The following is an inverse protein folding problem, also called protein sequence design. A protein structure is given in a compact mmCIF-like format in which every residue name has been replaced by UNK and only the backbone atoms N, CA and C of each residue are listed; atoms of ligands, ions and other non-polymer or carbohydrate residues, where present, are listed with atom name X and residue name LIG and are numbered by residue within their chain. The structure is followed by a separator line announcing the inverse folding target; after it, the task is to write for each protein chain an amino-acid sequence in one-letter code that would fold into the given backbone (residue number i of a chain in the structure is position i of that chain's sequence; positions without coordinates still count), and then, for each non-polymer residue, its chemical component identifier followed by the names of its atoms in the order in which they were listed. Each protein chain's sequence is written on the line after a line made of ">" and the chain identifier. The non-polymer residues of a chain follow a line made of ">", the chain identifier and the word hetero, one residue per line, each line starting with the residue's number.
data_IF_825417387341
#
_entry.id   IF_825417387341
#
_cell.length_a   1.000
_cell.length_b   1.000
_cell.length_c   1.000
_cell.angle_alpha   90.00
_cell.angle_beta   90.00
_cell.angle_gamma   90.00
#
_symmetry.space_group_name_H-M   'P 1'
#
loop_
_entity.id
_entity.type
_entity.pdbx_description
1 polymer ?
#
# COMPACT_ATOMS: atom_id res chain seq x y z
N UNK A 1 3.81 31.86 9.90
CA UNK A 1 2.81 31.91 9.69
C UNK A 1 2.41 32.20 8.33
N UNK A 2 3.12 32.11 7.04
CA UNK A 2 2.47 32.24 5.82
C UNK A 2 2.45 31.16 5.16
N UNK A 3 2.99 30.02 5.11
CA UNK A 3 3.14 28.71 4.25
C UNK A 3 2.27 28.39 4.22
N UNK A 4 0.95 27.81 5.24
CA UNK A 4 0.56 27.04 5.56
C UNK A 4 -0.95 26.99 4.63
N UNK A 5 -0.85 27.83 3.95
CA UNK A 5 -1.97 28.50 2.68
C UNK A 5 -1.85 28.17 1.10
N UNK A 6 -0.39 27.72 1.15
CA UNK A 6 -0.28 27.24 -0.36
C UNK A 6 -0.99 25.72 -1.03
N UNK A 7 -1.97 26.12 -1.24
CA UNK A 7 -2.50 24.91 -2.52
C UNK A 7 -1.73 23.65 -2.99
N UNK A 8 -1.20 22.70 -2.75
CA UNK A 8 -0.19 21.75 -3.53
C UNK A 8 -0.03 22.28 -4.84
N UNK A 9 -1.11 22.84 -5.48
CA UNK A 9 -0.85 23.29 -7.09
C UNK A 9 0.00 24.88 -7.41
N UNK A 10 0.41 25.22 -6.57
CA UNK A 10 1.03 26.37 -6.30
C UNK A 10 2.45 26.51 -6.07
N UNK A 11 3.02 25.27 -5.88
CA UNK A 11 4.15 24.83 -5.19
C UNK A 11 5.40 25.22 -6.62
N UNK A 12 6.41 25.93 -5.99
CA UNK A 12 7.63 26.63 -7.78
C UNK A 12 8.27 25.08 -8.21
N UNK A 13 8.19 25.05 -9.31
CA UNK A 13 8.58 23.60 -10.04
C UNK A 13 10.16 23.48 -9.33
N UNK A 14 11.34 24.32 -9.14
CA UNK A 14 12.30 24.33 -8.48
C UNK A 14 12.73 23.71 -7.30
N UNK A 15 11.21 23.65 -6.39
CA UNK A 15 11.15 23.37 -4.77
C UNK A 15 11.80 21.75 -4.78
N UNK A 16 11.80 20.96 -5.53
CA UNK A 16 12.33 19.64 -5.86
C UNK A 16 13.59 19.63 -6.60
N UNK A 17 14.39 20.67 -6.84
CA UNK A 17 15.66 20.75 -7.52
C UNK A 17 16.67 20.22 -6.74
N UNK A 18 16.34 20.44 -5.10
CA UNK A 18 17.62 19.78 -3.75
C UNK A 18 17.51 18.46 -3.71
N UNK A 19 16.20 17.66 -4.47
CA UNK A 19 16.33 16.63 -3.92
C UNK A 19 16.67 15.45 -5.21
N UNK A 20 17.73 14.13 -4.79
CA UNK A 20 18.09 13.40 -5.85
C UNK A 20 16.92 12.33 -6.21
N UNK A 21 16.93 12.54 -7.94
CA UNK A 21 15.79 11.51 -8.32
C UNK A 21 15.99 9.89 -8.19
N UNK A 22 15.08 9.25 -7.58
CA UNK A 22 15.04 7.58 -7.02
C UNK A 22 16.15 7.13 -8.54
N UNK A 23 17.31 6.01 -8.13
CA UNK A 23 17.80 5.22 -9.28
C UNK A 23 16.38 4.12 -9.71
N UNK A 24 16.43 4.21 -10.69
CA UNK A 24 15.37 3.50 -11.53
C UNK A 24 13.83 3.94 -11.06
N UNK A 25 13.75 4.76 -10.45
CA UNK A 25 12.45 5.59 -10.45
C UNK A 25 11.25 5.16 -10.94
N UNK A 26 11.69 5.33 -12.06
CA UNK A 26 10.21 4.81 -13.09
C UNK A 26 9.87 3.75 -13.82
N UNK A 27 10.43 2.51 -12.90
CA UNK A 27 10.42 1.28 -13.22
C UNK A 27 8.95 1.01 -12.38
N UNK A 28 9.03 1.82 -10.92
CA UNK A 28 8.17 1.92 -9.92
C UNK A 28 6.80 2.80 -10.60
N UNK A 29 6.62 3.31 -11.36
CA UNK A 29 5.68 4.29 -11.74
C UNK A 29 5.03 3.82 -12.98
N UNK A 30 5.34 2.48 -13.63
CA UNK A 30 5.35 2.05 -15.15
C UNK A 30 3.55 1.64 -14.62
N UNK A 31 2.77 2.48 -15.65
CA UNK A 31 1.05 1.44 -15.78
C UNK A 31 1.12 0.37 -15.81
N UNK A 32 0.22 -0.02 -14.85
CA UNK A 32 0.40 -1.61 -15.35
C UNK A 32 -1.21 -1.99 -15.72
N UNK A 33 -1.14 -3.06 -16.92
CA UNK A 33 -2.72 -3.17 -17.63
C UNK A 33 -3.98 -3.90 -16.36
N UNK A 34 -4.60 -3.65 -16.30
CA UNK A 34 -5.58 -4.18 -15.65
C UNK A 34 -5.91 -5.80 -15.32
N UNK A 35 -5.33 -6.66 -16.55
CA UNK A 35 -4.80 -7.96 -15.86
C UNK A 35 -3.49 -8.17 -14.91
N UNK A 36 -2.43 -7.36 -15.49
CA UNK A 36 -1.31 -6.86 -14.51
C UNK A 36 -1.45 -6.02 -12.82
N UNK A 37 -2.21 -5.66 -12.87
CA UNK A 37 -3.09 -5.25 -11.68
C UNK A 37 -3.23 -6.42 -10.33
N UNK A 38 -4.13 -7.45 -11.46
CA UNK A 38 -4.71 -8.66 -10.38
C UNK A 38 -3.29 -9.58 -10.51
N UNK A 39 -2.39 -9.58 -11.29
CA UNK A 39 -1.57 -10.82 -11.07
C UNK A 39 -0.13 -10.00 -10.35
N UNK A 40 0.37 -8.87 -10.07
CA UNK A 40 1.24 -8.02 -9.15
C UNK A 40 0.92 -7.47 -8.24
N UNK A 41 -0.22 -7.63 -7.94
CA UNK A 41 -0.60 -7.27 -6.61
C UNK A 41 0.40 -8.26 -5.36
N UNK A 42 0.89 -6.68 -4.70
CA UNK A 42 0.45 -5.64 -4.33
C UNK A 42 1.48 -4.41 -4.92
N UNK A 43 2.24 -4.71 -5.84
CA UNK A 43 3.25 -4.11 -6.51
C UNK A 43 4.42 -4.09 -6.44
N UNK A 44 5.25 -3.66 -7.23
CA UNK A 44 6.37 -3.25 -7.09
C UNK A 44 6.96 -1.79 -6.01
N UNK A 45 7.61 -1.68 -4.98
CA UNK A 45 7.59 -0.46 -3.92
C UNK A 45 9.11 -0.50 -3.64
N UNK A 46 9.90 0.60 -3.24
CA UNK A 46 11.01 0.59 -3.20
C UNK A 46 11.06 0.18 -1.44
N UNK A 47 12.66 -0.14 -1.46
CA UNK A 47 12.81 -0.55 0.00
C UNK A 47 13.27 0.58 0.88
N UNK A 48 13.81 1.42 0.25
CA UNK A 48 14.01 3.03 1.18
C UNK A 48 12.63 3.49 0.74
N UNK A 49 13.25 5.10 1.76
CA UNK A 49 12.53 6.10 1.66
C UNK A 49 12.18 6.47 0.46
N UNK A 50 10.73 7.27 -0.37
CA UNK A 50 10.83 8.06 -1.42
C UNK A 50 9.69 9.08 -1.09
N UNK A 51 10.03 10.20 -2.15
CA UNK A 51 9.01 11.27 -2.29
C UNK A 51 8.39 11.10 -3.60
N UNK A 52 6.50 10.86 -3.79
CA UNK A 52 6.43 10.68 -5.30
C UNK A 52 6.18 12.27 -5.19
N UNK A 53 6.55 13.27 -5.94
CA UNK A 53 6.12 14.67 -6.23
C UNK A 53 6.21 15.08 -7.83
N UNK A 54 5.18 15.74 -8.58
CA UNK A 54 4.79 15.96 -9.81
C UNK A 54 5.50 14.88 -10.45
N UNK A 55 5.14 13.84 -10.83
CA UNK A 55 4.50 12.27 -11.59
C UNK A 55 6.44 11.62 -11.18
N UNK A 56 6.77 12.12 -10.33
CA UNK A 56 8.63 11.58 -10.23
C UNK A 56 8.86 11.00 -8.89
N UNK A 57 9.74 10.21 -8.86
CA UNK A 57 10.36 9.26 -7.62
C UNK A 57 11.56 10.10 -7.39
N UNK A 58 11.83 10.96 -5.94
CA UNK A 58 12.79 11.15 -5.30
C UNK A 58 13.52 9.97 -4.58
N UNK A 59 14.90 10.02 -4.29
CA UNK A 59 15.20 9.37 -2.91
C UNK A 59 14.87 10.43 -1.74
N UNK A 60 14.83 9.64 -0.94
CA UNK A 60 13.90 9.97 0.85
C UNK A 60 14.85 9.47 1.83
N UNK A 61 15.62 9.48 2.32
CA UNK A 61 17.03 9.40 3.18
C UNK A 61 16.74 10.18 4.57
N UNK A 62 17.25 9.81 5.27
CA UNK A 62 17.31 10.82 6.90
C UNK A 62 18.12 12.36 6.45
N UNK A 63 19.02 12.11 5.72
CA UNK A 63 19.72 13.50 5.01
C UNK A 63 18.98 14.41 4.60
N UNK A 64 18.11 13.78 3.66
CA UNK A 64 16.62 14.64 3.10
C UNK A 64 15.33 15.34 3.87
N UNK A 65 15.30 14.43 4.78
CA UNK A 65 14.15 14.50 6.03
C UNK A 65 14.22 15.57 6.79
N UNK A 66 15.90 15.70 7.26
CA UNK A 66 16.70 16.69 8.15
C UNK A 66 16.15 18.11 7.61
N UNK A 67 16.85 18.02 6.59
CA UNK A 67 16.71 18.92 5.45
C UNK A 67 15.45 19.82 5.22
N UNK A 68 14.39 18.78 4.79
CA UNK A 68 13.32 19.11 4.27
C UNK A 68 11.92 18.89 4.97
N UNK A 69 12.42 18.80 6.64
CA UNK A 69 10.94 18.39 7.73
C UNK A 69 9.70 19.12 7.21
N UNK A 70 9.18 19.93 6.39
CA UNK A 70 8.46 20.74 6.11
C UNK A 70 7.43 19.55 5.21
N UNK A 71 7.94 18.90 4.59
CA UNK A 71 7.12 17.98 3.47
C UNK A 71 6.57 16.81 4.62
N UNK A 72 6.58 17.09 5.92
CA UNK A 72 5.55 16.03 6.93
C UNK A 72 4.44 17.00 7.59
N UNK A 73 4.46 18.38 7.20
CA UNK A 73 3.76 19.26 7.64
C UNK A 73 2.43 19.26 7.35
N UNK A 74 1.17 19.43 8.57
CA UNK A 74 0.36 18.84 8.39
C UNK A 74 -0.63 17.57 7.61
N UNK A 75 0.50 16.61 7.56
CA UNK A 75 -0.05 15.04 7.27
C UNK A 75 -0.06 13.92 8.24
N UNK A 76 -0.96 13.33 8.17
CA UNK A 76 -1.36 11.83 8.93
C UNK A 76 -0.37 11.01 8.44
N UNK A 77 0.11 9.80 9.08
CA UNK A 77 0.87 8.87 8.96
C UNK A 77 -0.24 7.52 8.39
N UNK A 78 0.53 6.93 7.48
CA UNK A 78 -0.90 5.75 7.51
C UNK A 78 0.14 4.47 6.54
N UNK A 79 -0.19 3.74 7.57
CA UNK A 79 0.76 2.40 7.10
C UNK A 79 0.10 1.68 6.08
N UNK A 80 0.78 1.08 4.94
CA UNK A 80 0.68 0.67 3.96
C UNK A 80 0.82 -0.61 3.57
N UNK A 81 0.01 -1.47 3.98
CA UNK A 81 0.07 -3.16 4.52
C UNK A 81 0.12 -3.71 2.90
N UNK A 82 -0.60 -3.52 1.75
CA UNK A 82 -0.45 -4.01 0.73
C UNK A 82 -0.05 -3.12 -0.53
N UNK A 83 -1.03 -2.47 -1.64
CA UNK A 83 -0.97 -1.96 -2.77
C UNK A 83 -0.30 -0.43 -2.65
N UNK A 84 -0.53 0.33 -1.61
CA UNK A 84 -0.31 1.57 -1.23
C UNK A 84 0.76 2.04 -1.15
N UNK A 85 1.76 1.01 -0.88
CA UNK A 85 3.14 1.31 -0.62
C UNK A 85 3.64 1.49 -2.19
N UNK A 86 3.18 1.04 -2.80
CA UNK A 86 4.28 1.19 -4.74
C UNK A 86 3.58 2.50 -5.16
N UNK A 87 4.58 2.73 -5.58
CA UNK A 87 4.63 4.72 -6.25
C UNK A 87 3.51 4.77 -7.79
N UNK A 88 3.15 3.09 -8.39
CA UNK A 88 2.17 3.43 -9.50
C UNK A 88 0.64 3.63 -8.82
N UNK A 89 0.49 2.57 -7.50
CA UNK A 89 -0.85 2.86 -6.77
C UNK A 89 -0.66 4.24 -5.93
N UNK A 90 -0.30 4.98 -5.78
CA UNK A 90 -0.10 6.19 -5.14
C UNK A 90 -0.17 6.85 -6.22
N UNK A 91 0.75 6.99 -7.05
CA UNK A 91 0.23 7.74 -8.39
C UNK A 91 -1.51 7.94 -9.18
N UNK A 92 -1.28 6.59 -9.22
CA UNK A 92 -2.99 6.45 -9.91
C UNK A 92 -3.99 7.17 -9.09
N UNK A 93 -3.82 7.39 -7.52
CA UNK A 93 -5.11 7.43 -6.55
C UNK A 93 -5.14 8.72 -6.99
N UNK A 94 -3.75 9.80 -6.63
CA UNK A 94 -3.76 11.33 -6.45
C UNK A 94 -3.32 11.48 -7.85
N UNK A 95 -3.27 10.88 -8.58
CA UNK A 95 -2.18 12.24 -9.83
C UNK A 95 -1.25 12.35 -9.93
N UNK A 96 -0.38 13.02 -11.05
CA UNK A 96 0.57 13.40 -11.14
C UNK A 96 1.43 14.72 -10.19
N UNK A 97 0.27 15.74 -10.10
CA UNK A 97 0.58 16.87 -9.40
C UNK A 97 0.70 16.20 -7.46
N UNK A 98 0.41 15.03 -7.06
CA UNK A 98 0.73 14.37 -5.65
C UNK A 98 2.29 14.68 -5.45
N UNK A 99 1.91 15.18 -4.03
CA UNK A 99 3.41 15.10 -3.66
C UNK A 99 2.78 14.41 -2.29
N UNK A 100 4.04 13.27 -1.91
CA UNK A 100 3.33 12.02 -1.30
C UNK A 100 5.30 11.54 -0.57
N UNK A 101 5.03 12.05 1.00
CA UNK A 101 6.75 11.10 1.58
C UNK A 101 5.99 9.81 1.46
N UNK A 102 7.21 9.12 1.19
CA UNK A 102 6.75 7.69 2.05
C UNK A 102 8.65 6.88 3.06
N UNK A 103 7.85 7.11 3.93
CA UNK A 103 8.83 6.56 4.80
C UNK A 103 8.76 4.14 5.00
N UNK A 104 10.11 4.09 5.00
CA UNK A 104 10.42 2.43 5.54
C UNK A 104 9.90 2.28 7.50
N UNK A 105 9.18 1.29 8.04
CA UNK A 105 8.53 1.35 8.94
C UNK A 105 8.69 -0.53 9.01
N UNK A 106 8.74 -0.88 9.97
CA UNK A 106 8.59 -1.97 10.86
C UNK A 106 7.03 -2.06 11.70
N UNK A 107 6.48 -3.16 11.60
CA UNK A 107 5.26 -3.30 12.07
C UNK A 107 5.67 -4.83 13.05
N UNK A 108 5.88 -4.81 14.12
CA UNK A 108 5.72 -6.05 14.69
C UNK A 108 4.67 -6.83 15.31
N UNK A 109 4.70 -8.32 15.80
CA UNK A 109 3.80 -9.25 16.06
C UNK A 109 2.81 -9.61 15.02
N UNK A 110 2.87 -9.16 13.85
CA UNK A 110 1.89 -9.04 12.76
C UNK A 110 2.85 -10.13 11.53
N UNK A 111 1.52 -10.38 10.56
CA UNK A 111 2.50 -11.16 9.35
C UNK A 111 0.97 -10.22 8.93
N UNK A 112 1.70 -9.96 7.30
CA UNK A 112 0.46 -9.59 5.77
C UNK A 112 -0.32 -10.74 5.36
N UNK A 113 -1.29 -10.75 5.68
CA UNK A 113 -2.10 -12.07 5.13
C UNK A 113 -2.94 -11.72 3.62
N UNK A 114 -3.93 -12.86 3.20
CA UNK A 114 -4.60 -12.12 2.03
C UNK A 114 -5.91 -11.98 3.08
N UNK A 115 -7.00 -11.06 2.59
CA UNK A 115 -8.48 -11.06 3.15
C UNK A 115 -9.10 -11.66 2.62
N UNK A 116 -10.32 -12.23 3.09
CA UNK A 116 -11.43 -12.83 3.03
C UNK A 116 -12.17 -12.65 1.49
N UNK A 117 -11.82 -11.29 0.81
CA UNK A 117 -12.90 -10.45 0.08
C UNK A 117 -11.89 -10.64 -1.82
N UNK A 118 -12.40 -10.52 -2.59
CA UNK A 118 -12.24 -10.44 -4.02
C UNK A 118 -12.07 -8.86 -4.56
N UNK A 119 -10.70 -7.90 -4.85
CA UNK A 119 -10.95 -6.53 -5.38
C UNK A 119 -11.95 -6.59 -6.53
N UNK A 120 -12.15 -5.09 -6.78
CA UNK A 120 -12.56 -4.86 -8.12
C UNK A 120 -11.99 -5.43 -9.46
N UNK A 121 -10.63 -5.85 -9.45
CA UNK A 121 -9.90 -5.87 -10.63
C UNK A 121 -9.12 -7.19 -10.02
N UNK A 122 -9.78 -8.32 -9.50
CA UNK A 122 -10.02 -9.47 -9.14
C UNK A 122 -8.57 -10.20 -8.41
N UNK A 123 -7.86 -8.60 -7.91
CA UNK A 123 -6.96 -9.66 -6.76
C UNK A 123 -7.10 -9.78 -5.60
N UNK A 124 -7.13 -10.23 -5.05
CA UNK A 124 -7.23 -10.38 -3.58
C UNK A 124 -6.32 -10.02 -2.43
N UNK A 125 -6.93 -8.33 -2.07
CA UNK A 125 -6.38 -7.81 -1.23
C UNK A 125 -5.71 -8.31 -0.17
N UNK A 126 -4.90 -7.81 1.25
CA UNK A 126 -4.70 -8.01 2.27
C UNK A 126 -4.40 -6.97 3.40
N UNK A 127 -4.43 -7.51 4.69
CA UNK A 127 -4.65 -6.72 6.17
C UNK A 127 -3.40 -8.08 6.89
N UNK A 128 -3.28 -6.78 7.68
CA UNK A 128 -2.73 -7.18 8.90
C UNK A 128 -3.66 -7.92 9.89
N UNK A 129 -2.86 -9.12 9.91
CA UNK A 129 -2.80 -10.29 10.77
C UNK A 129 -2.29 -10.32 12.43
N UNK A 130 -2.36 -11.15 13.74
CA UNK A 130 -1.27 -11.03 14.56
C UNK A 130 -0.65 -12.40 14.59
N UNK A 131 0.39 -12.75 14.48
CA UNK A 131 1.64 -13.26 14.01
C UNK A 131 2.73 -13.06 15.77
N UNK A 132 2.45 -13.88 16.49
CA UNK A 132 3.41 -12.94 17.70
C UNK A 132 5.20 -13.74 16.53
N UNK A 133 6.21 -12.60 17.22
CA UNK A 133 7.29 -13.07 16.88
C UNK A 133 7.52 -12.54 15.42
N UNK A 134 6.67 -12.25 14.29
CA UNK A 134 6.86 -12.16 13.04
C UNK A 134 6.89 -10.39 12.98
N UNK A 135 7.91 -10.12 11.90
CA UNK A 135 7.99 -8.66 12.23
C UNK A 135 8.53 -7.97 10.35
N UNK A 136 7.28 -7.00 9.78
CA UNK A 136 6.88 -7.07 8.97
C UNK A 136 7.90 -6.29 8.74
N UNK A 137 8.63 -5.87 7.33
CA UNK A 137 9.11 -4.53 6.21
C UNK A 137 7.97 -3.91 5.55
N UNK A 138 7.04 -2.67 5.88
CA UNK A 138 6.54 -1.95 5.27
C UNK A 138 6.72 -0.20 5.16
N UNK A 139 5.74 0.56 4.37
CA UNK A 139 5.52 1.93 4.54
C UNK A 139 4.89 2.78 4.73
N UNK A 140 5.08 4.02 5.58
CA UNK A 140 4.09 4.77 5.62
C UNK A 140 3.96 5.90 5.23
N UNK A 141 2.90 6.09 4.11
CA UNK A 141 2.41 7.07 3.29
C UNK A 141 2.00 8.25 4.31
N UNK A 142 2.37 9.36 4.17
CA UNK A 142 2.44 11.02 4.94
C UNK A 142 1.19 11.41 3.87
N UNK A 143 -0.09 11.63 4.56
CA UNK A 143 -1.25 12.50 3.63
C UNK A 143 -1.75 13.70 4.01
N UNK A 144 -1.76 14.17 3.54
CA UNK A 144 -2.09 15.62 3.72
C UNK A 144 -3.99 15.28 3.63
N UNK A 145 -4.54 16.62 4.19
CA UNK A 145 -5.89 16.02 4.45
C UNK A 145 -6.82 15.62 3.19
N UNK A 146 -6.96 16.30 2.15
CA UNK A 146 -6.96 16.06 0.79
C UNK A 146 -6.98 14.46 0.39
N UNK A 147 -4.90 13.89 0.70
CA UNK A 147 -5.08 12.93 0.15
C UNK A 147 -5.55 11.87 1.07
N UNK A 148 -5.93 12.17 2.43
CA UNK A 148 -6.59 11.59 3.73
C UNK A 148 -7.88 11.07 2.60
N UNK A 149 -8.96 11.94 2.72
CA UNK A 149 -10.49 12.11 2.24
C UNK A 149 -10.18 10.83 0.96
N UNK A 150 -9.08 11.14 -0.14
CA UNK A 150 -9.33 10.32 -1.35
C UNK A 150 -8.84 8.58 -0.89
N UNK A 151 -7.93 8.86 0.01
CA UNK A 151 -7.96 6.99 0.47
C UNK A 151 -8.79 6.97 1.10
N UNK A 152 -9.58 7.73 1.91
CA UNK A 152 -10.88 6.34 2.42
C UNK A 152 -11.68 6.49 1.79
N UNK A 153 -12.02 6.97 1.07
CA UNK A 153 -12.91 6.61 -0.48
C UNK A 153 -12.64 5.59 -1.30
N UNK A 154 -11.22 5.42 -1.60
CA UNK A 154 -10.37 4.63 -2.19
C UNK A 154 -10.18 2.98 -1.48
N UNK A 155 -10.38 3.23 0.06
CA UNK A 155 -10.52 1.77 0.43
C UNK A 155 -11.81 1.64 0.80
N UNK A 156 -12.55 2.20 0.78
CA UNK A 156 -14.11 1.52 0.95
C UNK A 156 -14.50 1.18 2.47
N UNK A 157 -14.07 2.85 2.95
CA UNK A 157 -14.16 2.80 4.71
C UNK A 157 -15.77 2.31 5.04
N UNK A 158 -15.77 1.40 5.94
CA UNK A 158 -17.25 1.37 6.69
C UNK A 158 -18.05 -0.31 5.81
N UNK A 159 -17.47 -0.30 4.61
CA UNK A 159 -17.51 -1.26 3.49
C UNK A 159 -16.71 -2.17 3.62
N UNK A 160 -15.39 -2.39 3.01
CA UNK A 160 -14.24 -3.28 2.49
C UNK A 160 -13.29 -2.80 4.40
N UNK A 161 -13.25 -1.72 4.65
CA UNK A 161 -11.91 -1.62 5.42
C UNK A 161 -12.53 -0.65 6.84
N UNK A 162 -12.06 -1.00 7.99
CA UNK A 162 -11.95 0.00 8.99
C UNK A 162 -10.75 0.98 9.00
N UNK A 163 -10.68 1.94 9.71
CA UNK A 163 -9.28 2.99 9.69
C UNK A 163 -9.02 2.65 11.31
N UNK A 164 -8.42 1.93 11.77
CA UNK A 164 -7.99 2.05 12.89
C UNK A 164 -6.29 2.82 13.13
N UNK A 165 -6.00 2.90 14.24
CA UNK A 165 -4.72 3.30 14.82
C UNK A 165 -3.96 1.72 14.81
N UNK A 166 -2.69 1.96 14.73
CA UNK A 166 -2.28 0.76 14.27
C UNK A 166 -0.70 0.89 15.54
N UNK A 167 -0.48 -0.15 16.20
CA UNK A 167 0.47 -0.49 17.28
C UNK A 167 1.45 -1.34 16.83
N UNK A 168 2.66 -1.19 17.59
CA UNK A 168 3.88 -1.92 17.26
C UNK A 168 4.27 -1.71 16.17
N UNK A 169 3.96 -0.57 15.51
CA UNK A 169 4.81 0.34 14.20
C UNK A 169 6.07 1.12 14.59
N UNK A 170 7.06 0.79 13.97
CA UNK A 170 8.46 1.22 14.38
C UNK A 170 8.90 2.14 12.92
N UNK A 171 9.63 3.11 12.58
CA UNK A 171 9.44 4.13 11.85
C UNK A 171 11.67 3.61 11.29
N UNK A 172 11.93 3.51 10.56
CA UNK A 172 13.07 3.13 10.42
C UNK A 172 14.36 4.34 10.17
N UNK A 173 12.99 5.77 9.99
CA UNK A 173 13.67 6.85 9.91
C UNK A 173 13.26 7.78 10.60
N UNK A 174 14.12 8.79 11.62
CA UNK A 174 13.42 9.55 12.44
C UNK A 174 12.48 10.65 11.58
N UNK A 175 11.53 10.37 11.92
CA UNK A 175 10.29 10.99 11.29
C UNK A 175 9.44 11.85 12.39
N UNK A 176 8.54 13.02 11.91
CA UNK A 176 7.65 13.43 13.20
C UNK A 176 6.97 12.20 13.94
N UNK A 177 7.14 12.47 15.13
CA UNK A 177 6.47 11.57 16.22
C UNK A 177 5.00 11.67 16.41
N UNK A 178 3.83 10.96 15.82
CA UNK A 178 2.36 10.72 16.07
C UNK A 178 2.30 9.84 15.89
N UNK A 179 0.72 9.34 16.11
CA UNK A 179 0.22 8.23 15.73
C UNK A 179 -0.25 7.45 13.92
N UNK A 180 0.33 6.20 14.20
CA UNK A 180 0.48 5.60 12.69
C UNK A 180 -1.10 4.78 12.97
N UNK A 181 -1.87 5.02 11.43
CA UNK A 181 -2.86 4.65 11.05
C UNK A 181 -2.93 3.70 10.12
N UNK A 182 -3.82 2.90 9.92
CA UNK A 182 -4.19 1.34 8.42
C UNK A 182 -5.19 1.62 8.27
N UNK A 183 -5.50 0.15 7.69
CA UNK A 183 -7.02 -0.21 7.07
C UNK A 183 -6.66 -1.30 7.49
N UNK A 184 -7.50 -2.06 7.77
CA UNK A 184 -8.06 -3.42 8.69
C UNK A 184 -9.38 -3.83 7.75
N UNK A 185 -9.31 -5.04 7.58
CA UNK A 185 -9.85 -5.94 6.60
C UNK A 185 -11.12 -6.53 6.95
N UNK A 186 -12.44 -5.77 6.81
CA UNK A 186 -14.15 -6.06 7.55
C UNK A 186 -14.36 -7.54 7.33
N UNK A 187 -13.79 -8.30 6.44
CA UNK A 187 -14.17 -9.03 5.48
C UNK A 187 -13.42 -10.24 6.79
N UNK A 188 -12.35 -9.75 7.28
CA UNK A 188 -11.14 -11.15 7.87
C UNK A 188 -10.31 -11.49 7.29
N UNK A 189 -9.76 -12.75 7.41
CA UNK A 189 -9.03 -12.76 6.62
C UNK A 189 -9.33 -14.58 5.90
N UNK A 190 -8.50 -14.35 4.72
CA UNK A 190 -8.62 -15.78 4.05
C UNK A 190 -8.14 -16.88 4.66
N UNK A 191 -9.57 -17.74 4.62
CA UNK A 191 -8.95 -19.16 4.93
C UNK A 191 -8.88 -20.55 4.27
N UNK A 192 -7.09 -20.13 4.36
CA UNK A 192 -6.34 -21.24 3.08
C UNK A 192 -6.54 -22.98 3.13
N UNK A 193 -6.01 -23.10 4.64
CA UNK A 193 -5.93 -24.45 5.24
C UNK A 193 -6.74 -24.54 6.85
N UNK A 194 -8.10 -24.72 6.87
CA UNK A 194 -9.01 -25.23 7.86
C UNK A 194 -8.49 -24.04 9.34
N UNK A 195 -9.07 -23.01 9.03
CA UNK A 195 -8.34 -21.64 9.79
C UNK A 195 -7.11 -21.22 9.66
N UNK A 196 -6.04 -21.83 8.91
CA UNK A 196 -4.76 -21.19 9.17
C UNK A 196 -4.95 -19.76 7.79
N UNK A 197 -4.81 -18.49 8.25
CA UNK A 197 -4.44 -17.53 7.40
C UNK A 197 -3.35 -17.68 5.86
N UNK A 198 -3.15 -16.94 5.25
CA UNK A 198 -2.32 -17.50 3.74
C UNK A 198 -1.84 -15.95 3.72
N UNK A 199 -0.73 -16.24 4.25
CA UNK A 199 1.10 -14.75 4.03
C UNK A 199 0.82 -14.08 2.38
N UNK A 200 0.84 -12.91 2.42
CA UNK A 200 1.28 -12.51 1.11
C UNK A 200 2.92 -12.67 0.78
N UNK A 201 3.41 -13.35 -0.02
CA UNK A 201 4.81 -13.64 -0.06
C UNK A 201 5.26 -12.36 -0.61
N UNK A 202 4.54 -11.51 -1.28
CA UNK A 202 5.33 -10.00 -1.92
C UNK A 202 6.05 -9.48 -0.71
N UNK A 203 5.45 -9.59 0.53
CA UNK A 203 5.56 -8.54 1.67
C UNK A 203 6.66 -9.17 2.85
N UNK A 204 7.75 -8.69 2.57
CA UNK A 204 9.08 -9.21 3.22
C UNK A 204 9.25 -9.32 5.04
N UNK A 205 8.86 -10.40 5.63
CA UNK A 205 8.78 -10.80 6.61
C UNK A 205 10.09 -11.50 7.66
N UNK A 206 10.36 -11.26 8.56
CA UNK A 206 11.11 -12.76 9.39
C UNK A 206 10.16 -12.54 10.20
N UNK A 207 10.33 -14.71 10.66
CA UNK A 207 9.54 -15.45 11.92
C UNK A 207 8.11 -15.49 11.34
N UNK A 208 7.82 -15.26 10.22
CA UNK A 208 6.60 -15.58 9.65
C UNK A 208 6.11 -17.03 9.99
N UNK A 209 5.03 -17.32 10.32
CA UNK A 209 4.73 -18.42 10.21
C UNK A 209 3.24 -19.26 9.74
N UNK A 210 2.66 -18.45 8.94
CA UNK A 210 1.39 -18.52 8.06
C UNK A 210 1.90 -19.36 6.94
N UNK A 211 1.71 -19.49 5.81
CA UNK A 211 2.30 -20.03 4.24
C UNK A 211 1.84 -18.87 3.37
N UNK A 212 2.68 -19.05 3.32
CA UNK A 212 3.64 -18.15 1.65
C UNK A 212 1.76 -18.40 0.03
N UNK A 213 1.37 -17.65 0.07
CA UNK A 213 0.19 -18.24 -0.97
C UNK A 213 0.21 -16.89 -2.04
N UNK A 214 0.67 -17.88 -3.20
CA UNK A 214 0.23 -16.44 -4.59
C UNK A 214 -0.64 -16.17 -4.44
N UNK A 215 -1.00 -15.05 -5.49
CA UNK A 215 -2.75 -14.40 -5.77
C UNK A 215 -3.22 -14.99 -6.46
N UNK A 216 -2.76 -16.22 -7.43
CA UNK A 216 -3.27 -17.31 -8.21
C UNK A 216 -3.69 -17.81 -7.46
N UNK A 217 -3.52 -18.73 -6.67
CA UNK A 217 -3.72 -19.63 -5.21
C UNK A 217 -4.88 -19.63 -4.82
N UNK A 218 -4.75 -18.07 -3.63
CA UNK A 218 -5.40 -16.76 -3.16
C UNK A 218 -6.82 -16.58 -4.29
N UNK A 219 -6.46 -16.64 -4.97
CA UNK A 219 -7.80 -16.38 -5.80
C UNK A 219 -8.49 -17.71 -6.38
N UNK A 220 -7.53 -18.99 -6.41
CA UNK A 220 -8.89 -20.14 -6.87
C UNK A 220 -9.25 -20.11 -4.71
N UNK A 221 -8.99 -20.14 -4.00
CA UNK A 221 -9.28 -20.42 -2.83
C UNK A 221 -10.30 -19.82 -2.67
N UNK A 222 -10.98 -18.79 -3.23
CA UNK A 222 -12.11 -17.43 -3.22
C UNK A 222 -13.02 -17.88 -3.83
N UNK A 223 -12.65 -18.66 -4.64
CA UNK A 223 -13.64 -19.23 -5.90
C UNK A 223 -14.10 -20.55 -5.12
N UNK A 224 -13.36 -21.38 -4.54
CA UNK A 224 -13.34 -22.49 -4.04
C UNK A 224 -14.59 -22.64 -2.68
N UNK A 225 -14.09 -21.16 -2.08
CA UNK A 225 -14.94 -20.89 -0.97
C UNK A 225 -16.19 -20.53 -1.30
N UNK A 226 -16.80 -19.83 -2.31
CA UNK A 226 -17.81 -19.11 -3.25
C UNK A 226 -18.73 -20.13 -3.66
N UNK A 227 -18.02 -21.35 -4.19
CA UNK A 227 -18.70 -22.17 -5.14
C UNK A 227 -18.92 -22.34 -6.33
N UNK A 228 -17.56 -20.97 -6.83
CA UNK A 228 -17.35 -21.13 -8.38
C UNK A 228 -15.94 -21.95 -8.81
N UNK A 229 -15.97 -22.65 -8.51
CA UNK A 229 -15.41 -23.97 -9.05
C UNK A 229 -15.40 -23.99 -10.69
N UNK A 230 -14.33 -23.30 -11.21
CA UNK A 230 -14.53 -23.41 -12.61
C UNK A 230 -13.21 -24.02 -12.95
N UNK A 231 -13.03 -24.42 -14.21
CA UNK A 231 -11.76 -24.99 -14.84
C UNK A 231 -11.05 -23.51 -15.66
N UNK A 232 -11.43 -22.40 -15.19
CA UNK A 232 -10.88 -21.37 -16.08
C UNK A 232 -9.58 -21.30 -15.45
N UNK A 233 -8.42 -20.65 -16.35
CA UNK A 233 -7.34 -20.09 -16.10
C UNK A 233 -7.26 -18.54 -14.62
N UNK A 234 -6.67 -18.75 -14.35
CA UNK A 234 -6.14 -17.49 -13.63
C UNK A 234 -6.66 -15.94 -14.39
N UNK A 235 -6.05 -16.14 -15.45
CA UNK A 235 -5.76 -15.03 -16.78
C UNK A 235 -8.06 -14.76 -17.07
N UNK A 236 -8.04 -15.92 -17.47
CA UNK A 236 -9.66 -15.76 -17.56
C UNK A 236 -10.42 -15.89 -16.46
N UNK A 237 -10.17 -16.34 -15.22
CA UNK A 237 -10.84 -15.64 -14.46
C UNK A 237 -11.06 -13.62 -14.10
N UNK A 238 -10.00 -13.82 -14.15
CA UNK A 238 -9.47 -12.07 -14.22
C UNK A 238 -10.14 -11.39 -14.85
N UNK A 239 -9.90 -11.71 -16.15
CA UNK A 239 -10.98 -11.14 -17.52
C UNK A 239 -12.22 -10.93 -17.26
N UNK A 240 -13.09 -11.97 -16.59
CA UNK A 240 -14.39 -11.93 -16.37
C UNK A 240 -14.73 -11.37 -15.16
N UNK A 241 -14.19 -11.02 -14.10
CA UNK A 241 -14.50 -9.69 -12.81
C UNK A 241 -13.80 -9.07 -13.10
N UNK A 242 -13.35 -8.89 -14.37
CA UNK A 242 -13.44 -7.20 -15.16
C UNK A 242 -14.18 -6.79 -16.27
N UNK A 243 -14.64 -7.79 -16.83
CA UNK A 243 -15.92 -7.66 -17.68
C UNK A 243 -17.43 -7.56 -16.86
N UNK A 244 -17.69 -7.98 -16.05
CA UNK A 244 -18.75 -7.83 -15.15
C UNK A 244 -19.15 -6.42 -14.52
N UNK A 245 -17.81 -5.71 -14.85
CA UNK A 245 -18.07 -3.87 -14.41
C UNK A 245 -18.44 -3.20 -15.07
N UNK A 246 -18.84 -3.36 -16.17
CA UNK A 246 -19.75 -2.81 -17.44
C UNK A 246 -20.80 -2.53 -17.04
#
# INVERSE_FOLDING_TARGET
>A
LRLALMKASALPHNLFSAFVALAHGDTYLTTLSDIDRARLYPYSAPSGGYLLANGALYDLDQKMIDRHRWIFDDRVAVLSVGSNRAPVQLRRKFGDAAIIPVTPARLFDCDIVHAAMLGFYAAVPCTAFPCAGCIVSLNVAWLDAEQLEQMHRTEGIGVAYDYVMMQDVVHDLLVPDQPVYGYSARSGVLDYAGGIPAALPAIVAVGRRFPEVSQADAAARVRQLTGCDDSRSHAEFIADVQRDKT
#
